data_IF_759803692439
#
_entry.id   IF_759803692439
#
_cell.length_a   1.000
_cell.length_b   1.000
_cell.length_c   1.000
_cell.angle_alpha   90.00
_cell.angle_beta   90.00
_cell.angle_gamma   90.00
#
_symmetry.space_group_name_H-M   'P 1'
#
loop_
_entity.id
_entity.type
_entity.pdbx_description
1 polymer ?
#
# COMPACT_ATOMS: atom_id res chain seq x y z
N UNK A 1 -36.51 -8.85 -2.96
CA UNK A 1 -35.28 -9.27 -2.66
C UNK A 1 -33.96 -8.58 -3.50
N UNK A 2 -34.14 -9.10 -4.78
CA UNK A 2 -33.41 -8.61 -5.55
C UNK A 2 -33.37 -6.70 -5.74
N UNK A 3 -33.91 -6.02 -5.77
CA UNK A 3 -34.36 -4.91 -6.01
C UNK A 3 -33.04 -3.97 -4.90
N UNK A 4 -33.19 -4.50 -3.28
CA UNK A 4 -31.89 -4.24 -2.60
C UNK A 4 -30.64 -4.65 -2.87
N UNK A 5 -30.39 -5.48 -3.68
CA UNK A 5 -29.60 -5.82 -3.65
C UNK A 5 -28.45 -5.34 -4.87
N UNK A 6 -29.51 -4.55 -5.64
CA UNK A 6 -28.92 -3.90 -7.05
C UNK A 6 -28.51 -2.56 -6.54
N UNK A 7 -29.55 -2.25 -5.44
CA UNK A 7 -29.58 -0.62 -5.45
C UNK A 7 -28.50 -0.47 -4.02
N UNK A 8 -27.81 -1.70 -3.56
CA UNK A 8 -26.94 -1.48 -2.60
C UNK A 8 -25.50 -1.90 -3.05
N UNK A 9 -25.58 -1.96 -4.61
CA UNK A 9 -24.32 -1.81 -5.46
C UNK A 9 -23.76 -0.52 -5.56
N UNK A 10 -25.15 -0.35 -6.37
CA UNK A 10 -24.89 1.39 -7.20
C UNK A 10 -23.96 2.27 -6.06
N UNK A 11 -25.28 2.24 -4.59
CA UNK A 11 -24.50 2.79 -3.70
C UNK A 11 -22.79 2.95 -3.17
N UNK A 12 -22.62 1.70 -3.14
CA UNK A 12 -21.46 1.03 -2.78
C UNK A 12 -20.28 2.21 -3.87
N UNK A 13 -20.71 1.42 -5.37
CA UNK A 13 -20.11 2.04 -6.71
C UNK A 13 -19.38 3.70 -6.65
N UNK A 14 -20.85 4.65 -5.89
CA UNK A 14 -20.53 5.73 -5.32
C UNK A 14 -20.09 6.22 -4.86
N UNK A 15 -19.71 5.54 -3.42
CA UNK A 15 -18.86 5.69 -2.31
C UNK A 15 -17.87 5.54 -3.04
N UNK A 16 -17.23 4.68 -3.68
CA UNK A 16 -16.14 4.35 -4.44
C UNK A 16 -15.35 5.12 -4.92
N UNK A 17 -16.13 5.86 -5.81
CA UNK A 17 -16.35 6.97 -6.81
C UNK A 17 -15.74 8.36 -6.39
N UNK A 18 -16.84 8.16 -4.79
CA UNK A 18 -15.90 9.60 -3.98
C UNK A 18 -14.56 9.45 -3.77
N UNK A 19 -14.55 8.36 -2.69
CA UNK A 19 -13.23 8.05 -2.23
C UNK A 19 -12.61 8.25 -3.01
N UNK A 20 -12.16 8.00 -4.61
CA UNK A 20 -11.30 8.20 -5.43
C UNK A 20 -10.79 9.28 -6.18
N UNK A 21 -11.87 10.29 -6.24
CA UNK A 21 -12.03 11.44 -6.35
C UNK A 21 -11.43 12.36 -5.57
N UNK A 22 -11.66 12.07 -3.96
CA UNK A 22 -11.05 12.59 -3.01
C UNK A 22 -10.24 12.37 -2.61
N UNK A 23 -9.06 11.54 -2.97
CA UNK A 23 -7.55 11.01 -2.75
C UNK A 23 -7.33 11.69 -4.02
N UNK A 24 -8.01 12.47 -4.67
CA UNK A 24 -7.03 12.96 -6.45
C UNK A 24 -7.13 14.54 -5.98
N UNK A 25 -7.86 15.07 -4.90
CA UNK A 25 -8.24 16.72 -4.73
C UNK A 25 -7.90 16.64 -3.18
N UNK A 26 -6.99 15.62 -2.39
CA UNK A 26 -7.07 15.97 -1.16
C UNK A 26 -5.68 16.45 -1.02
N UNK A 27 -4.88 17.56 -1.78
CA UNK A 27 -3.88 18.09 -1.51
C UNK A 27 -4.10 19.14 -0.28
N UNK A 28 -5.12 19.61 -0.20
CA UNK A 28 -5.52 20.48 1.58
C UNK A 28 -5.17 20.24 2.27
N UNK A 29 -5.29 18.79 2.63
CA UNK A 29 -5.21 17.66 3.69
C UNK A 29 -3.93 17.32 4.15
N UNK A 30 -3.09 17.15 2.98
CA UNK A 30 -1.29 16.66 3.52
C UNK A 30 -0.45 18.24 4.45
N UNK A 31 -0.09 17.56 4.98
CA UNK A 31 1.20 18.14 6.27
C UNK A 31 2.39 19.12 5.19
N UNK A 32 2.80 17.80 4.65
CA UNK A 32 3.98 18.37 3.92
C UNK A 32 3.39 18.76 2.62
N UNK A 33 4.44 20.22 1.83
CA UNK A 33 4.18 20.63 0.44
C UNK A 33 4.14 19.27 -0.53
N UNK A 34 2.68 20.11 -1.68
CA UNK A 34 2.56 19.11 -2.63
C UNK A 34 3.34 20.10 -3.52
N UNK A 35 3.74 19.51 -5.12
CA UNK A 35 3.29 20.35 -5.85
C UNK A 35 3.16 19.11 -7.34
N UNK A 36 3.08 20.26 -8.43
CA UNK A 36 2.55 19.48 -9.57
C UNK A 36 3.51 20.04 -10.60
N UNK A 37 4.16 19.31 -11.32
CA UNK A 37 5.28 19.41 -12.14
C UNK A 37 4.19 19.61 -13.63
N UNK A 38 5.07 21.06 -13.42
CA UNK A 38 4.46 22.09 -15.07
C UNK A 38 5.43 21.41 -16.39
N UNK A 39 6.54 20.99 -16.18
CA UNK A 39 7.96 21.25 -17.22
C UNK A 39 8.56 20.35 -16.43
N UNK A 40 9.14 19.32 -17.28
CA UNK A 40 10.85 18.49 -16.99
C UNK A 40 11.63 18.57 -18.19
N UNK A 41 12.73 19.06 -18.23
CA UNK A 41 13.95 19.11 -19.28
C UNK A 41 14.97 18.01 -18.94
N UNK A 42 15.62 17.12 -19.55
CA UNK A 42 16.29 16.04 -19.25
C UNK A 42 17.41 16.52 -20.26
N UNK A 43 18.65 16.08 -19.67
CA UNK A 43 19.79 16.06 -20.12
C UNK A 43 20.44 14.84 -19.58
N UNK A 44 21.40 14.14 -20.54
CA UNK A 44 22.18 12.93 -20.41
C UNK A 44 23.67 13.45 -19.85
N UNK A 45 24.01 13.04 -18.62
CA UNK A 45 25.36 13.50 -18.02
C UNK A 45 26.41 12.90 -18.34
N UNK A 46 26.33 11.21 -18.19
CA UNK A 46 27.66 10.67 -18.26
C UNK A 46 26.80 9.12 -18.38
N UNK A 47 27.46 8.42 -19.15
CA UNK A 47 27.82 6.97 -19.06
C UNK A 47 28.31 5.82 -18.58
N UNK A 48 28.11 5.30 -17.62
CA UNK A 48 29.10 4.34 -17.09
C UNK A 48 29.00 2.95 -17.11
N UNK A 49 30.16 1.62 -17.73
CA UNK A 49 30.09 0.70 -17.81
C UNK A 49 30.14 -0.07 -16.59
N UNK A 50 29.00 -0.84 -15.89
CA UNK A 50 28.97 -1.59 -14.98
C UNK A 50 29.57 -3.04 -15.11
N UNK A 51 30.15 -3.92 -13.87
CA UNK A 51 29.93 -4.69 -13.92
C UNK A 51 29.10 -5.90 -14.51
N UNK A 52 29.85 -6.57 -15.77
CA UNK A 52 28.80 -7.76 -17.00
C UNK A 52 28.63 -6.72 -17.59
N UNK A 53 29.55 -5.76 -18.58
CA UNK A 53 28.93 -4.90 -19.91
C UNK A 53 27.57 -4.26 -19.99
N UNK A 54 26.87 -4.01 -18.88
CA UNK A 54 25.86 -3.02 -18.53
C UNK A 54 26.00 -2.02 -18.54
N UNK A 55 25.79 -1.37 -20.06
CA UNK A 55 26.07 0.49 -19.49
C UNK A 55 24.32 1.11 -19.03
N UNK A 56 25.49 1.71 -17.79
CA UNK A 56 24.36 2.41 -16.80
C UNK A 56 24.57 4.32 -17.42
N UNK A 57 23.20 4.92 -17.53
CA UNK A 57 23.52 6.31 -18.25
C UNK A 57 23.12 7.01 -17.30
N UNK A 58 23.56 8.13 -16.92
CA UNK A 58 22.74 9.07 -15.53
C UNK A 58 22.42 10.08 -16.76
N UNK A 59 21.34 10.62 -15.88
CA UNK A 59 20.30 11.93 -16.26
C UNK A 59 20.13 12.71 -15.43
N UNK A 60 20.09 14.21 -15.42
CA UNK A 60 20.02 15.06 -14.86
C UNK A 60 18.51 16.03 -15.54
N UNK A 61 17.28 16.44 -14.52
CA UNK A 61 16.13 16.65 -15.26
C UNK A 61 16.42 17.78 -14.20
N UNK A 62 15.92 19.06 -14.98
CA UNK A 62 15.33 20.31 -14.65
C UNK A 62 13.91 19.88 -14.63
N UNK A 63 13.38 20.19 -13.53
CA UNK A 63 12.02 20.20 -12.88
C UNK A 63 11.34 21.42 -12.49
N UNK A 64 10.35 22.56 -13.24
CA UNK A 64 9.61 23.45 -12.88
C UNK A 64 8.28 22.80 -12.23
N UNK A 65 7.76 23.11 -10.95
CA UNK A 65 6.80 22.56 -10.05
C UNK A 65 5.91 23.74 -9.46
N UNK A 66 4.61 23.79 -9.75
CA UNK A 66 3.64 24.80 -8.97
C UNK A 66 3.15 24.01 -7.88
N UNK A 67 3.58 24.76 -6.62
CA UNK A 67 3.01 24.36 -5.48
C UNK A 67 1.14 24.14 -5.47
N UNK A 68 1.00 22.91 -4.30
CA UNK A 68 -0.55 23.29 -4.48
C UNK A 68 -1.36 23.53 -3.11
N UNK A 69 -0.20 23.39 -2.04
CA UNK A 69 -0.89 23.53 -0.63
C UNK A 69 0.22 24.74 -0.18
N UNK A 70 0.08 24.84 1.10
CA UNK A 70 0.45 25.69 2.14
C UNK A 70 0.28 27.22 1.95
N UNK A 71 1.55 27.83 2.22
CA UNK A 71 1.68 29.43 2.39
C UNK A 71 1.92 29.77 1.02
N UNK A 72 2.71 28.87 0.26
CA UNK A 72 3.25 29.39 -1.17
C UNK A 72 2.60 28.84 -2.05
N UNK A 73 1.62 28.44 -1.68
CA UNK A 73 0.49 27.97 -2.83
C UNK A 73 0.74 28.48 -4.17
N UNK A 74 0.75 28.60 -5.33
CA UNK A 74 0.61 28.28 -7.12
C UNK A 74 2.04 29.35 -7.18
N UNK A 75 3.26 29.13 -6.52
CA UNK A 75 4.49 29.40 -7.03
C UNK A 75 5.12 28.61 -7.19
N UNK A 76 6.04 28.73 -8.45
CA UNK A 76 6.53 28.05 -8.73
C UNK A 76 7.77 27.74 -8.46
N UNK A 77 8.47 26.87 -8.00
CA UNK A 77 9.98 25.84 -7.58
C UNK A 77 10.91 25.45 -8.84
N UNK A 78 11.91 25.71 -8.83
CA UNK A 78 13.11 24.64 -9.84
C UNK A 78 13.39 23.94 -8.87
N UNK A 79 13.65 22.50 -9.18
CA UNK A 79 14.16 21.42 -8.94
C UNK A 79 15.23 20.66 -9.41
N UNK A 80 16.15 20.02 -9.25
CA UNK A 80 17.46 19.13 -9.78
C UNK A 80 16.79 18.04 -8.95
N UNK A 81 16.83 17.07 -9.97
CA UNK A 81 16.68 15.75 -10.05
C UNK A 81 17.88 14.35 -11.05
N UNK A 82 18.42 14.20 -10.21
CA UNK A 82 19.13 12.96 -10.85
C UNK A 82 19.33 11.74 -11.18
N UNK A 83 19.10 10.41 -12.09
CA UNK A 83 18.73 9.25 -12.19
C UNK A 83 19.41 8.53 -12.84
N UNK A 84 19.20 7.27 -12.87
CA UNK A 84 19.94 6.35 -13.41
C UNK A 84 18.94 5.84 -14.30
N UNK A 85 19.25 4.97 -15.21
CA UNK A 85 18.62 4.12 -16.39
C UNK A 85 17.86 2.78 -15.68
N UNK A 86 18.43 2.93 -14.63
CA UNK A 86 18.17 1.55 -13.76
C UNK A 86 16.84 1.73 -12.81
N UNK A 87 16.78 3.62 -12.24
CA UNK A 87 15.96 3.78 -11.81
C UNK A 87 16.20 3.61 -10.23
N UNK A 88 17.20 2.72 -9.92
CA UNK A 88 17.20 2.41 -8.54
C UNK A 88 17.91 3.39 -7.44
N UNK A 89 17.93 4.50 -7.69
CA UNK A 89 18.48 5.70 -6.26
C UNK A 89 17.71 6.47 -6.56
N UNK A 90 17.25 7.09 -7.88
CA UNK A 90 16.20 8.19 -7.84
C UNK A 90 15.24 7.62 -8.96
N UNK A 91 14.01 8.20 -8.84
CA UNK A 91 12.65 7.87 -9.96
C UNK A 91 13.15 8.93 -11.22
N UNK A 92 12.65 8.41 -12.81
CA UNK A 92 12.23 9.26 -13.15
C UNK A 92 11.27 10.09 -12.86
N UNK A 93 11.20 11.75 -13.18
CA UNK A 93 9.09 12.12 -13.06
C UNK A 93 9.15 12.94 -14.73
N UNK A 94 7.87 13.03 -14.76
CA UNK A 94 7.39 13.62 -15.74
C UNK A 94 6.25 14.31 -15.51
N UNK A 95 5.95 15.18 -16.60
CA UNK A 95 4.94 16.46 -16.53
C UNK A 95 3.60 15.81 -16.06
N UNK A 96 3.07 16.54 -15.19
CA UNK A 96 1.77 16.58 -14.76
C UNK A 96 1.77 15.20 -13.33
N UNK A 97 3.30 14.92 -13.10
CA UNK A 97 3.13 14.41 -11.46
C UNK A 97 3.19 15.01 -10.12
N UNK A 98 2.34 14.42 -9.50
CA UNK A 98 2.15 15.34 -7.99
C UNK A 98 3.35 14.77 -6.94
N UNK A 99 4.18 15.88 -6.55
CA UNK A 99 5.38 15.07 -5.58
C UNK A 99 5.10 15.69 -4.50
N UNK A 100 5.49 15.09 -3.30
CA UNK A 100 5.83 15.54 -2.00
C UNK A 100 7.07 16.10 -2.02
N UNK A 101 7.19 17.65 -1.11
CA UNK A 101 8.36 17.73 -1.46
C UNK A 101 8.90 17.99 -0.34
N UNK A 102 10.16 17.91 0.07
CA UNK A 102 11.05 18.18 1.49
C UNK A 102 10.60 19.20 2.45
N UNK A 103 10.55 19.38 3.72
CA UNK A 103 10.63 20.66 4.09
C UNK A 103 9.09 20.70 4.74
N UNK A 104 8.72 21.89 5.55
CA UNK A 104 7.25 22.11 5.58
C UNK A 104 6.22 22.91 4.88
N UNK A 105 5.29 22.90 5.17
CA UNK A 105 3.99 23.78 4.53
C UNK A 105 4.63 25.45 4.57
N UNK A 106 5.30 25.74 5.35
CA UNK A 106 5.62 27.24 5.78
C UNK A 106 7.24 27.53 4.84
N UNK A 107 8.05 26.26 4.74
CA UNK A 107 9.48 26.66 4.09
C UNK A 107 9.30 25.17 3.25
N UNK A 108 8.85 24.70 1.65
CA UNK A 108 9.09 24.33 0.82
C UNK A 108 10.26 23.79 0.83
N UNK A 109 11.21 22.55 0.54
CA UNK A 109 12.56 22.39 0.38
C UNK A 109 12.69 22.47 -1.27
N UNK A 110 13.82 22.13 -2.22
CA UNK A 110 13.73 21.82 -2.94
C UNK A 110 14.15 20.60 -3.70
N UNK A 111 13.87 19.99 -2.84
CA UNK A 111 13.83 18.34 -3.19
C UNK A 111 12.78 17.50 -3.37
N UNK A 112 12.57 16.47 -4.04
CA UNK A 112 11.55 15.71 -4.09
C UNK A 112 12.04 14.53 -3.11
N UNK A 113 10.83 14.20 -2.33
CA UNK A 113 10.25 13.37 -1.53
C UNK A 113 9.73 12.06 -1.81
N UNK A 114 9.10 12.00 -2.84
CA UNK A 114 8.14 11.11 -3.46
C UNK A 114 7.17 11.90 -4.11
N UNK A 115 6.57 10.41 -4.81
CA UNK A 115 5.23 10.85 -5.74
C UNK A 115 4.50 10.95 -5.30
N UNK A 116 2.99 11.45 -5.19
CA UNK A 116 2.36 11.78 -4.58
C UNK A 116 1.08 9.99 -5.46
N UNK A 117 0.98 8.84 -4.46
CA UNK A 117 0.34 7.62 -5.06
C UNK A 117 -1.31 7.15 -4.86
N UNK A 118 -1.60 7.65 -3.62
CA UNK A 118 -2.79 7.79 -2.71
C UNK A 118 -3.61 7.39 -4.04
N UNK A 119 -4.20 8.03 -4.89
CA UNK A 119 -5.10 8.05 -5.96
C UNK A 119 -4.83 6.49 -6.72
N UNK A 120 -3.98 6.57 -7.45
CA UNK A 120 -3.46 5.32 -7.84
C UNK A 120 -3.92 4.05 -6.51
N UNK A 121 -3.32 4.20 -5.79
CA UNK A 121 -3.54 3.29 -4.71
C UNK A 121 -5.23 2.82 -3.94
N UNK A 122 -5.58 4.34 -4.45
CA UNK A 122 -7.23 4.06 -3.76
C UNK A 122 -8.52 3.23 -5.33
N UNK A 123 -7.81 3.87 -6.23
CA UNK A 123 -7.87 2.92 -7.85
C UNK A 123 -7.97 1.50 -7.45
N UNK A 124 -6.34 1.37 -7.00
CA UNK A 124 -6.30 -0.41 -7.57
C UNK A 124 -6.77 -0.89 -6.31
N UNK A 125 -6.62 -0.64 -4.95
CA UNK A 125 -7.11 -1.49 -3.65
C UNK A 125 -8.59 -0.97 -3.50
N UNK A 126 -9.16 -0.07 -3.29
CA UNK A 126 -10.92 -0.01 -3.67
C UNK A 126 -11.46 -0.55 -4.83
N UNK A 127 -10.69 -0.75 -5.92
CA UNK A 127 -11.78 -1.20 -6.95
C UNK A 127 -11.39 -2.87 -6.66
N UNK A 128 -10.24 -3.47 -6.08
CA UNK A 128 -10.22 -4.65 -5.72
C UNK A 128 -11.56 -4.92 -4.18
N UNK A 129 -11.35 -4.15 -3.70
CA UNK A 129 -12.27 -4.55 -2.69
C UNK A 129 -14.06 -4.02 -3.21
N UNK A 130 -14.29 -3.68 -3.84
CA UNK A 130 -15.48 -2.73 -4.48
C UNK A 130 -16.06 -4.15 -5.15
N UNK A 131 -14.76 -4.97 -6.22
CA UNK A 131 -15.19 -5.94 -7.17
C UNK A 131 -15.38 -7.23 -6.00
N UNK A 132 -14.81 -7.26 -4.87
CA UNK A 132 -14.82 -9.02 -3.94
C UNK A 132 -16.04 -8.71 -3.52
N UNK A 133 -16.57 -7.10 -3.13
CA UNK A 133 -18.28 -7.31 -2.62
C UNK A 133 -19.17 -7.91 -3.77
N UNK A 134 -19.09 -6.64 -4.73
CA UNK A 134 -19.80 -6.50 -5.94
C UNK A 134 -20.21 -8.61 -6.51
N UNK A 135 -18.84 -9.17 -6.68
CA UNK A 135 -19.10 -10.72 -7.04
C UNK A 135 -19.49 -11.70 -5.78
N UNK A 136 -19.02 -11.41 -4.11
CA UNK A 136 -19.57 -12.38 -3.42
C UNK A 136 -20.35 -11.72 -2.41
N UNK A 137 -21.01 -10.14 -2.72
CA UNK A 137 -21.85 -9.93 -1.66
C UNK A 137 -21.74 -10.00 -0.09
N UNK A 138 -22.39 -9.78 0.66
CA UNK A 138 -21.86 -9.87 2.17
C UNK A 138 -20.88 -10.90 2.34
N UNK A 139 -20.72 -11.88 1.68
CA UNK A 139 -19.27 -12.84 2.13
C UNK A 139 -18.22 -11.73 1.71
N UNK A 140 -18.06 -10.87 0.69
CA UNK A 140 -17.18 -10.50 0.27
C UNK A 140 -16.27 -9.28 1.36
N UNK A 141 -18.11 -8.37 1.98
CA UNK A 141 -17.78 -8.12 3.43
C UNK A 141 -16.82 -8.68 4.15
N UNK A 142 -17.07 -9.50 4.78
CA UNK A 142 -17.00 -10.14 6.10
C UNK A 142 -15.11 -10.36 5.92
N UNK A 143 -14.96 -10.74 3.87
CA UNK A 143 -13.55 -10.99 3.71
C UNK A 143 -12.52 -10.08 4.19
N UNK A 144 -13.32 -8.45 3.84
CA UNK A 144 -12.75 -7.19 4.19
C UNK A 144 -12.21 -7.04 5.67
N UNK A 145 -13.12 -7.22 6.42
CA UNK A 145 -13.42 -7.41 7.68
C UNK A 145 -12.27 -8.29 8.57
N UNK A 146 -11.89 -9.18 8.29
CA UNK A 146 -10.80 -10.41 8.57
C UNK A 146 -9.66 -9.78 7.94
N UNK A 147 -9.70 -9.52 7.28
CA UNK A 147 -8.63 -9.24 6.18
C UNK A 147 -8.23 -8.21 7.18
N UNK A 148 -8.88 -6.94 7.85
CA UNK A 148 -8.27 -5.75 8.52
C UNK A 148 -7.76 -6.09 9.77
N UNK A 149 -8.41 -7.33 10.39
CA UNK A 149 -8.35 -7.75 11.65
C UNK A 149 -7.01 -8.51 11.72
N UNK A 150 -6.92 -9.23 10.48
CA UNK A 150 -5.34 -10.00 10.47
C UNK A 150 -4.74 -9.15 10.42
N UNK A 151 -4.69 -8.02 9.94
CA UNK A 151 -3.67 -7.04 9.79
C UNK A 151 -3.18 -6.30 10.90
N UNK A 152 -4.17 -6.19 12.04
CA UNK A 152 -4.13 -5.81 13.28
C UNK A 152 -3.00 -6.97 14.20
N UNK A 153 -3.96 -8.15 13.76
CA UNK A 153 -3.22 -9.12 14.57
C UNK A 153 -1.74 -9.33 14.06
N UNK A 154 -1.33 -8.81 13.18
CA UNK A 154 -0.09 -8.93 12.38
C UNK A 154 0.80 -7.82 12.96
N UNK A 155 0.45 -6.49 13.09
CA UNK A 155 0.87 -5.27 13.72
C UNK A 155 1.35 -5.40 14.83
N UNK A 156 0.94 -6.74 15.66
CA UNK A 156 1.00 -6.76 17.39
C UNK A 156 1.97 -7.70 17.71
N UNK A 157 1.59 -8.68 16.56
CA UNK A 157 2.90 -9.47 16.24
C UNK A 157 4.21 -8.82 15.96
N UNK A 158 4.50 -8.25 15.60
CA UNK A 158 5.50 -7.32 14.56
C UNK A 158 6.16 -6.26 15.95
N UNK A 159 5.08 -5.45 16.64
CA UNK A 159 5.10 -4.94 17.90
C UNK A 159 6.06 -6.17 19.06
N UNK A 160 5.59 -7.26 19.03
CA UNK A 160 6.42 -8.15 20.30
C UNK A 160 7.43 -8.81 19.31
N UNK A 161 7.71 -9.20 17.84
CA UNK A 161 9.39 -9.24 17.61
C UNK A 161 10.43 -8.23 17.91
N UNK A 162 9.54 -7.13 17.70
CA UNK A 162 10.47 -5.63 18.15
C UNK A 162 10.88 -5.54 19.40
N UNK A 163 10.50 -5.65 20.40
CA UNK A 163 10.43 -5.96 21.86
C UNK A 163 11.61 -7.22 22.24
N UNK A 164 11.97 -8.17 21.10
CA UNK A 164 12.86 -9.28 21.43
C UNK A 164 12.55 -10.75 21.68
N UNK A 165 10.87 -10.75 21.66
CA UNK A 165 9.89 -12.15 21.65
C UNK A 165 10.76 -13.21 20.65
N UNK A 166 10.62 -14.69 21.09
CA UNK A 166 10.94 -15.22 19.73
C UNK A 166 10.29 -15.42 18.86
N UNK A 167 10.86 -15.34 17.04
CA UNK A 167 10.01 -15.35 16.11
C UNK A 167 9.02 -16.43 15.77
N UNK A 168 9.25 -17.55 16.40
CA UNK A 168 8.61 -19.38 16.01
C UNK A 168 7.67 -19.01 16.61
N UNK A 169 7.77 -18.52 18.49
CA UNK A 169 6.41 -18.29 18.48
C UNK A 169 5.21 -17.48 18.36
N UNK A 170 6.32 -16.33 17.78
CA UNK A 170 5.29 -15.19 17.28
C UNK A 170 4.55 -15.44 15.98
N UNK A 171 5.17 -16.27 15.25
CA UNK A 171 4.46 -16.89 14.13
C UNK A 171 3.62 -17.81 14.45
N UNK A 172 4.01 -18.63 15.51
CA UNK A 172 2.78 -19.69 15.10
C UNK A 172 1.67 -19.15 15.67
N UNK A 173 1.53 -18.23 16.56
CA UNK A 173 0.62 -17.62 17.43
C UNK A 173 -0.24 -16.56 16.63
N UNK A 174 0.59 -15.76 14.99
CA UNK A 174 -0.28 -15.23 14.35
C UNK A 174 -0.90 -16.44 13.62
N UNK A 175 -0.46 -17.37 13.14
CA UNK A 175 -1.05 -18.19 12.22
C UNK A 175 -2.15 -18.57 12.82
N UNK A 176 -1.87 -19.35 14.03
CA UNK A 176 -3.08 -19.68 14.95
C UNK A 176 -4.29 -19.14 15.21
N UNK A 177 -4.20 -17.00 15.41
CA UNK A 177 -5.33 -16.65 15.09
C UNK A 177 -5.81 -16.03 13.79
N UNK A 178 -4.92 -15.98 12.72
CA UNK A 178 -5.23 -15.59 11.45
C UNK A 178 -6.51 -16.75 10.93
N UNK A 179 -5.87 -18.11 11.13
CA UNK A 179 -6.90 -18.96 11.45
C UNK A 179 -8.17 -18.94 11.81
N UNK A 180 -8.53 -18.91 12.83
CA UNK A 180 -9.56 -18.69 13.72
C UNK A 180 -10.36 -17.89 13.28
N UNK A 181 -9.96 -16.28 13.05
CA UNK A 181 -9.61 -14.85 13.16
C UNK A 181 -10.79 -15.26 11.38
N UNK A 182 -10.35 -15.79 10.79
CA UNK A 182 -10.27 -15.90 9.09
C UNK A 182 -11.52 -16.75 9.28
N UNK A 183 -11.90 -17.79 9.65
CA UNK A 183 -12.95 -19.15 9.59
C UNK A 183 -13.58 -18.39 10.37
N UNK A 184 -13.74 -17.97 11.68
CA UNK A 184 -15.39 -17.44 11.88
C UNK A 184 -15.48 -15.98 11.20
N UNK A 185 -14.84 -14.90 10.61
CA UNK A 185 -15.22 -14.22 9.59
C UNK A 185 -16.03 -14.67 8.38
N UNK A 186 -15.79 -15.78 7.83
CA UNK A 186 -16.35 -16.17 6.57
C UNK A 186 -17.09 -17.25 7.01
N UNK A 187 -17.43 -18.46 7.67
CA UNK A 187 -18.59 -19.14 8.26
C UNK A 187 -19.21 -18.62 8.75
N UNK A 188 -19.37 -17.85 10.00
CA UNK A 188 -19.59 -17.11 11.17
C UNK A 188 -19.92 -18.61 12.17
N UNK A 189 -20.40 -18.11 13.51
CA UNK A 189 -19.82 -18.97 14.70
C UNK A 189 -20.99 -20.18 14.51
N UNK A 190 -20.73 -21.21 13.76
CA UNK A 190 -21.71 -22.20 13.52
C UNK A 190 -20.55 -23.05 14.20
N UNK A 191 -21.62 -24.79 14.61
CA UNK A 191 -21.12 -26.01 14.84
C UNK A 191 -19.80 -26.88 13.78
N UNK A 192 -20.23 -26.72 12.85
CA UNK A 192 -18.96 -26.80 11.58
C UNK A 192 -18.08 -25.81 11.23
N UNK A 193 -18.16 -24.74 11.48
CA UNK A 193 -17.07 -24.02 11.83
C UNK A 193 -15.53 -24.26 12.90
N UNK A 194 -16.70 -24.44 14.05
CA UNK A 194 -15.55 -25.28 15.29
C UNK A 194 -14.93 -26.40 14.65
N UNK A 195 -15.60 -27.31 13.59
CA UNK A 195 -15.02 -27.92 13.68
C UNK A 195 -13.66 -28.11 12.38
N UNK A 196 -13.85 -27.07 11.63
CA UNK A 196 -12.75 -26.46 10.54
C UNK A 196 -11.84 -26.04 11.52
N UNK A 197 -12.16 -24.91 12.24
CA UNK A 197 -10.99 -24.29 13.39
C UNK A 197 -10.19 -25.50 13.93
N UNK A 198 -10.87 -26.68 14.64
CA UNK A 198 -10.40 -27.37 15.39
C UNK A 198 -9.34 -28.28 14.62
N UNK A 199 -9.74 -29.00 13.05
CA UNK A 199 -9.27 -29.51 12.21
C UNK A 199 -7.48 -28.76 11.42
N UNK A 200 -8.14 -27.47 11.45
CA UNK A 200 -7.00 -26.54 10.66
C UNK A 200 -5.99 -26.60 11.33
N UNK A 201 -6.24 -26.36 13.29
CA UNK A 201 -5.08 -26.29 14.15
C UNK A 201 -4.72 -27.56 14.54
N UNK A 202 -5.40 -28.94 14.31
CA UNK A 202 -4.35 -30.37 14.27
C UNK A 202 -3.72 -30.15 12.93
N UNK A 203 -3.89 -29.52 11.75
CA UNK A 203 -2.90 -29.55 11.01
C UNK A 203 -1.53 -28.81 11.10
N UNK A 204 -2.11 -27.58 11.59
CA UNK A 204 -0.82 -26.57 11.89
C UNK A 204 0.28 -27.39 12.82
N UNK A 205 -0.64 -27.90 13.92
CA UNK A 205 0.18 -28.77 15.13
C UNK A 205 1.04 -29.70 14.41
N UNK A 206 0.72 -30.69 13.38
CA UNK A 206 1.18 -31.56 12.79
C UNK A 206 2.56 -31.34 11.74
N UNK A 207 2.06 -30.36 10.87
CA UNK A 207 2.88 -29.68 10.08
C UNK A 207 4.55 -29.27 10.87
N UNK A 208 4.25 -28.63 12.23
CA UNK A 208 4.90 -27.52 13.10
C UNK A 208 6.02 -28.94 13.83
N UNK A 209 5.09 -29.98 14.30
CA UNK A 209 5.85 -31.56 14.69
C UNK A 209 6.73 -31.85 13.67
N UNK A 210 6.24 -31.81 12.32
CA UNK A 210 7.34 -32.04 11.36
C UNK A 210 8.58 -31.71 10.26
N UNK A 211 8.48 -30.26 10.83
CA UNK A 211 9.64 -29.64 10.76
C UNK A 211 10.65 -29.55 11.93
N UNK A 212 9.88 -29.78 12.99
CA UNK A 212 11.03 -30.19 14.47
C UNK A 212 11.33 -31.29 14.01
N UNK A 213 11.14 -32.03 13.87
CA UNK A 213 11.68 -33.63 13.42
C UNK A 213 12.87 -33.70 12.74
N UNK A 214 12.29 -32.75 11.35
CA UNK A 214 13.27 -33.14 10.23
C UNK A 214 14.12 -32.58 10.57
N UNK A 215 13.85 -31.54 11.02
CA UNK A 215 14.99 -30.31 11.69
C UNK A 215 15.86 -30.59 12.37
N UNK A 216 15.56 -31.28 13.26
CA UNK A 216 16.38 -32.03 14.62
C UNK A 216 17.55 -33.13 14.03
N UNK A 217 17.74 -33.43 12.33
CA UNK A 217 18.74 -34.21 12.34
C UNK A 217 19.50 -33.58 11.10
#
# INVERSE_FOLDING_TARGET
>A
MKSHVFQMKYFLAGIYIICVIFTCFNARFYHTPLAKISSVTEKETMSRKGTRDAEEYYYTQKITARILNGTHKGEEISISNEYTSSQVQNQKYHKGDTVLLSGSRENPGKSIRSIKRDGYLALLAGGLFFLLICITGKQGFYTIISLILNAIIFAFGFQAFMKGENILNICNVIAFLFSITTLICLNGIHRKTWASVISTICVLFLIMALFEFLFQF
#
